data_IF_160072066241
#
_entry.id   IF_160072066241
#
_cell.length_a   1.000
_cell.length_b   1.000
_cell.length_c   1.000
_cell.angle_alpha   90.00
_cell.angle_beta   90.00
_cell.angle_gamma   90.00
#
_symmetry.space_group_name_H-M   'P 1'
#
loop_
_entity.id
_entity.type
_entity.pdbx_description
1 polymer ?
#
# COMPACT_ATOMS: atom_id res chain seq x y z
N UNK A 1 -10.27 11.42 14.77
CA UNK A 1 -10.37 10.16 14.96
C UNK A 1 -9.35 9.34 13.89
N UNK A 2 -8.44 8.46 14.62
CA UNK A 2 -7.80 7.87 13.23
C UNK A 2 -8.70 6.79 13.22
N UNK A 3 -9.11 6.51 11.75
CA UNK A 3 -10.17 5.17 11.20
C UNK A 3 -9.43 4.49 10.63
N UNK A 4 -9.52 3.42 10.06
CA UNK A 4 -8.79 2.64 9.50
C UNK A 4 -10.00 1.92 8.07
N UNK A 5 -9.93 2.42 7.11
CA UNK A 5 -10.77 1.46 6.19
C UNK A 5 -10.71 0.44 5.74
N UNK A 6 -12.02 -0.85 5.79
CA UNK A 6 -11.68 -2.29 5.42
C UNK A 6 -12.11 -2.31 4.09
N UNK A 7 -10.94 -2.96 3.09
CA UNK A 7 -10.90 -2.86 1.91
C UNK A 7 -11.74 -3.80 1.18
N UNK A 8 -12.77 -4.41 1.99
CA UNK A 8 -13.80 -5.40 1.40
C UNK A 8 -15.52 -4.90 1.63
N UNK A 9 -15.73 -3.98 3.31
CA UNK A 9 -16.82 -3.50 3.07
C UNK A 9 -16.88 -1.44 2.65
N UNK A 10 -15.35 -1.35 2.58
CA UNK A 10 -15.05 0.72 3.07
C UNK A 10 -16.04 1.12 3.80
N UNK A 11 -16.24 0.63 5.16
CA UNK A 11 -16.42 1.36 6.36
C UNK A 11 -15.25 1.64 7.14
N UNK A 12 -15.51 2.65 8.42
CA UNK A 12 -14.18 2.72 9.07
C UNK A 12 -14.18 2.78 10.14
N UNK A 13 -13.57 1.79 11.01
CA UNK A 13 -13.52 1.30 12.05
C UNK A 13 -11.95 2.22 12.80
N UNK A 14 -11.76 2.04 14.28
CA UNK A 14 -10.99 2.43 15.29
C UNK A 14 -9.19 1.62 15.01
N UNK A 15 -10.06 0.26 14.70
CA UNK A 15 -8.97 -0.83 14.30
C UNK A 15 -9.40 -1.73 13.38
N UNK A 16 -8.29 -2.43 12.70
CA UNK A 16 -8.79 -3.68 11.79
C UNK A 16 -8.03 -5.00 12.24
N UNK A 17 -8.57 -6.01 11.91
CA UNK A 17 -7.63 -7.04 12.33
C UNK A 17 -6.49 -7.13 11.33
N UNK A 18 -5.08 -7.99 11.66
CA UNK A 18 -4.19 -7.90 10.71
C UNK A 18 -3.62 -9.51 10.31
N UNK A 19 -3.93 -9.85 8.74
CA UNK A 19 -3.92 -11.16 8.39
C UNK A 19 -2.47 -11.11 8.30
N UNK A 20 -1.86 -12.58 9.34
CA UNK A 20 -1.14 -13.33 9.75
C UNK A 20 -0.40 -13.29 8.73
N UNK A 21 -0.25 -13.70 7.48
CA UNK A 21 0.57 -14.20 6.35
C UNK A 21 0.74 -12.44 5.23
N UNK A 22 0.15 -11.14 5.47
CA UNK A 22 0.64 -10.24 5.26
C UNK A 22 -0.20 -9.16 5.65
N UNK A 23 -0.21 -8.88 6.70
CA UNK A 23 -0.80 -7.86 7.78
C UNK A 23 -1.62 -6.43 6.74
N UNK A 24 -2.39 -7.31 5.65
CA UNK A 24 -3.77 -6.52 5.71
C UNK A 24 -4.42 -6.43 6.39
N UNK A 25 -5.26 -5.10 6.38
CA UNK A 25 -6.40 -4.85 7.63
C UNK A 25 -7.99 -5.49 7.08
N UNK A 26 -8.47 -5.89 7.88
CA UNK A 26 -9.80 -6.66 7.48
C UNK A 26 -10.78 -6.38 8.95
N UNK A 27 -11.93 -5.80 8.88
CA UNK A 27 -12.89 -5.63 9.91
C UNK A 27 -13.53 -7.03 10.33
N UNK A 28 -13.68 -7.12 11.80
CA UNK A 28 -14.06 -8.19 12.52
C UNK A 28 -15.60 -9.09 11.26
N UNK A 29 -16.47 -8.40 10.65
CA UNK A 29 -17.29 -8.67 10.42
C UNK A 29 -17.14 -9.63 9.13
N UNK A 30 -16.73 -8.93 8.14
CA UNK A 30 -16.12 -9.26 6.79
C UNK A 30 -15.34 -11.03 7.33
N UNK A 31 -14.29 -10.88 8.06
CA UNK A 31 -13.72 -11.87 8.14
C UNK A 31 -15.03 -13.10 8.55
N UNK A 32 -15.83 -13.08 9.51
CA UNK A 32 -16.59 -13.76 9.95
C UNK A 32 -17.10 -14.27 8.98
N UNK A 33 -17.74 -13.42 7.69
CA UNK A 33 -18.30 -13.97 6.58
C UNK A 33 -17.43 -14.77 6.03
N UNK A 34 -16.40 -15.12 6.26
CA UNK A 34 -15.45 -15.42 5.11
C UNK A 34 -15.79 -17.32 5.04
N UNK A 35 -16.38 -17.44 5.93
CA UNK A 35 -16.85 -18.86 6.32
C UNK A 35 -17.30 -19.94 4.75
N UNK A 36 -16.13 -20.94 4.40
CA UNK A 36 -16.62 -21.66 3.67
C UNK A 36 -18.11 -22.35 3.27
N UNK A 37 -19.15 -22.56 2.21
CA UNK A 37 -19.70 -23.59 2.52
C UNK A 37 -19.49 -24.79 2.69
N UNK A 38 -18.32 -25.36 2.73
CA UNK A 38 -17.75 -26.47 2.39
C UNK A 38 -16.57 -26.77 3.61
N UNK A 39 -16.52 -26.89 4.72
CA UNK A 39 -15.37 -27.04 5.59
C UNK A 39 -14.57 -28.08 4.92
N UNK A 40 -14.69 -28.72 4.39
CA UNK A 40 -13.20 -29.31 3.91
C UNK A 40 -12.21 -28.50 3.17
N UNK A 41 -12.50 -26.84 2.46
CA UNK A 41 -11.76 -26.62 2.18
C UNK A 41 -11.03 -25.45 2.83
N UNK A 42 -9.86 -25.08 3.18
CA UNK A 42 -9.09 -24.44 3.72
C UNK A 42 -9.60 -22.81 3.26
N UNK A 43 -9.91 -21.80 4.10
CA UNK A 43 -9.64 -20.26 3.38
C UNK A 43 -8.35 -19.87 3.14
N UNK A 44 -8.77 -19.20 1.75
CA UNK A 44 -7.25 -18.26 1.40
C UNK A 44 -7.21 -16.96 1.72
N UNK A 45 -6.27 -16.25 1.93
CA UNK A 45 -6.42 -14.81 2.01
C UNK A 45 -7.07 -14.17 1.02
N UNK A 46 -7.94 -13.43 1.40
CA UNK A 46 -8.65 -12.20 0.73
C UNK A 46 -7.76 -11.19 -0.43
N UNK A 47 -6.50 -11.01 -0.12
CA UNK A 47 -5.42 -10.57 -0.33
C UNK A 47 -4.26 -10.81 -1.12
N UNK A 48 -3.91 -11.76 -0.13
CA UNK A 48 -2.61 -12.57 -0.88
C UNK A 48 -2.91 -14.29 -0.95
N UNK A 49 -4.09 -15.12 -1.10
CA UNK A 49 -4.59 -16.16 -1.96
C UNK A 49 -3.86 -17.03 -0.73
N UNK A 50 -2.62 -16.94 0.25
CA UNK A 50 -2.34 -17.69 1.33
C UNK A 50 -3.33 -18.66 1.94
N UNK A 51 -3.30 -20.08 1.80
CA UNK A 51 -3.90 -21.28 2.86
C UNK A 51 -3.77 -20.90 3.96
N UNK A 52 -4.93 -21.21 4.87
CA UNK A 52 -5.56 -21.33 6.05
C UNK A 52 -5.39 -19.92 6.64
N UNK A 53 -6.32 -19.00 6.31
CA UNK A 53 -6.50 -17.18 6.33
C UNK A 53 -6.53 -17.86 8.01
N UNK A 54 -5.54 -17.01 8.58
CA UNK A 54 -5.88 -16.55 10.16
C UNK A 54 -5.60 -14.68 10.48
N UNK A 55 -6.01 -14.39 11.25
CA UNK A 55 -6.04 -12.87 11.53
C UNK A 55 -5.64 -13.00 12.62
N UNK A 56 -4.96 -11.76 13.24
CA UNK A 56 -4.79 -11.22 15.04
C UNK A 56 -4.86 -9.85 15.12
N UNK A 57 -5.53 -9.52 16.06
CA UNK A 57 -6.05 -8.37 16.74
C UNK A 57 -4.94 -7.63 17.57
N UNK A 58 -4.49 -6.69 17.07
CA UNK A 58 -3.28 -5.94 17.78
C UNK A 58 -3.89 -4.36 18.69
N UNK A 59 -5.22 -4.31 18.50
CA UNK A 59 -5.74 -2.77 18.96
C UNK A 59 -5.02 -2.10 17.80
N UNK A 60 -5.81 -0.65 18.01
CA UNK A 60 -5.12 0.90 17.20
C UNK A 60 -4.41 1.05 17.15
N UNK A 61 -3.23 1.64 16.03
CA UNK A 61 -2.22 1.94 15.79
C UNK A 61 -1.88 2.84 16.85
N UNK A 62 -0.59 2.91 17.62
CA UNK A 62 -0.32 3.74 18.46
C UNK A 62 0.43 5.07 17.79
N UNK A 63 0.47 5.78 18.59
CA UNK A 63 1.08 7.39 18.39
C UNK A 63 2.55 7.35 17.53
N UNK A 64 3.16 6.84 18.35
CA UNK A 64 4.49 6.48 18.16
C UNK A 64 4.53 5.15 16.43
N UNK A 65 3.39 4.81 16.02
CA UNK A 65 3.72 3.87 14.85
C UNK A 65 3.41 4.64 13.73
N UNK A 66 2.07 5.77 14.22
CA UNK A 66 2.17 6.71 13.42
C UNK A 66 2.87 8.23 13.20
N UNK A 67 3.56 8.43 14.01
CA UNK A 67 4.77 9.31 13.95
C UNK A 67 5.96 8.46 13.07
N UNK A 68 6.15 7.02 12.62
CA UNK A 68 7.09 6.71 12.33
C UNK A 68 6.75 6.64 10.65
N UNK A 69 5.37 6.37 10.37
CA UNK A 69 4.78 6.44 9.18
C UNK A 69 4.61 7.32 8.49
N UNK A 70 4.17 8.88 9.07
CA UNK A 70 4.37 10.02 8.74
C UNK A 70 5.57 10.25 8.07
N UNK A 71 6.66 9.63 8.96
CA UNK A 71 8.20 9.80 8.43
C UNK A 71 8.71 9.37 7.95
N UNK A 72 8.31 8.39 7.08
CA UNK A 72 8.28 7.37 6.28
C UNK A 72 7.78 7.90 5.28
N UNK A 73 6.68 8.44 5.06
CA UNK A 73 5.76 9.16 3.60
C UNK A 73 6.13 10.28 3.55
N UNK A 74 6.83 11.20 4.40
CA UNK A 74 7.35 12.55 4.02
C UNK A 74 8.85 11.93 3.49
N UNK A 75 10.03 11.32 3.74
CA UNK A 75 10.76 10.60 3.19
C UNK A 75 10.79 10.30 1.66
N UNK A 76 9.30 9.91 0.98
CA UNK A 76 9.04 9.33 0.25
C UNK A 76 8.73 10.30 -0.49
N UNK A 77 7.97 11.32 -0.19
CA UNK A 77 7.47 12.27 -0.95
C UNK A 77 9.09 13.36 -1.12
N UNK A 78 9.75 13.88 -0.37
CA UNK A 78 11.02 14.05 -0.81
C UNK A 78 11.79 13.80 -1.60
N UNK A 79 12.25 12.55 -1.63
CA UNK A 79 13.17 11.70 -2.49
C UNK A 79 11.97 11.88 -3.83
N UNK A 80 10.76 12.19 -4.31
CA UNK A 80 9.69 12.06 -5.47
C UNK A 80 10.19 13.53 -6.21
N UNK A 81 10.20 14.45 -5.07
CA UNK A 81 10.06 15.79 -5.72
C UNK A 81 11.75 16.01 -5.78
N UNK A 82 13.28 15.45 -5.45
CA UNK A 82 14.55 15.07 -6.04
C UNK A 82 14.48 14.48 -7.26
N UNK A 83 13.97 13.18 -7.47
CA UNK A 83 13.86 12.92 -9.00
C UNK A 83 13.20 13.37 -9.82
N UNK A 84 11.81 14.20 -9.29
CA UNK A 84 11.18 14.97 -10.02
C UNK A 84 12.26 16.25 -10.70
N UNK A 85 12.80 16.65 -9.95
CA UNK A 85 13.60 18.12 -10.26
C UNK A 85 15.23 17.93 -11.38
N UNK A 86 15.27 16.82 -10.99
CA UNK A 86 17.10 15.90 -11.43
C UNK A 86 16.25 16.12 -12.82
N UNK A 87 15.12 15.12 -12.85
CA UNK A 87 14.32 14.62 -14.10
C UNK A 87 14.08 16.01 -15.08
N UNK A 88 13.63 17.35 -14.85
CA UNK A 88 13.18 18.43 -15.28
C UNK A 88 14.31 18.96 -15.71
N UNK A 89 15.59 19.07 -14.51
CA UNK A 89 16.87 19.89 -14.67
C UNK A 89 17.58 18.96 -16.05
N UNK A 90 17.65 17.42 -16.27
CA UNK A 90 18.21 16.74 -17.67
C UNK A 90 17.55 17.17 -18.78
N UNK A 91 16.02 17.24 -18.37
CA UNK A 91 15.18 18.10 -19.89
C UNK A 91 15.34 19.48 -20.18
N UNK A 92 16.26 20.14 -19.15
CA UNK A 92 16.48 21.88 -19.67
C UNK A 92 18.11 21.55 -20.37
N UNK A 93 18.96 20.80 -19.83
CA UNK A 93 20.13 20.98 -19.99
C UNK A 93 20.39 19.80 -21.51
N UNK A 94 19.54 19.54 -22.20
CA UNK A 94 19.76 19.29 -23.35
C UNK A 94 19.69 20.90 -24.78
N UNK A 95 20.79 21.64 -24.52
CA UNK A 95 20.95 22.79 -25.48
C UNK A 95 20.42 22.48 -26.73
N UNK A 96 19.40 23.22 -27.09
CA UNK A 96 19.31 23.64 -28.77
C UNK A 96 20.54 23.96 -29.31
N UNK A 97 21.28 22.66 -30.18
CA UNK A 97 22.39 22.78 -30.31
C UNK A 97 22.70 21.89 -31.32
N UNK A 98 21.97 20.40 -31.76
CA UNK A 98 22.22 19.44 -32.30
C UNK A 98 21.24 19.65 -33.35
N UNK A 99 21.53 19.89 -34.99
CA UNK A 99 20.67 19.67 -35.55
C UNK A 99 20.79 17.94 -36.70
N UNK A 100 19.91 17.42 -36.47
CA UNK A 100 19.93 15.92 -37.18
C UNK A 100 19.88 15.53 -38.64
N UNK A 101 21.20 15.95 -39.00
CA UNK A 101 22.05 16.08 -40.20
C UNK A 101 22.76 14.96 -40.29
N UNK A 102 21.95 13.55 -39.73
CA UNK A 102 22.69 12.18 -40.04
C UNK A 102 21.40 11.47 -39.94
N UNK A 103 21.01 11.37 -41.64
CA UNK A 103 19.96 10.70 -42.41
C UNK A 103 19.97 10.57 -43.91
N UNK A 104 21.32 11.21 -44.73
CA UNK A 104 21.21 10.93 -46.05
C UNK A 104 22.59 9.89 -46.33
N UNK A 105 22.13 8.54 -46.26
CA UNK A 105 22.63 7.76 -47.46
C UNK A 105 21.63 6.64 -48.04
#
# INVERSE_FOLDING_TARGET
>A
RDLEECPICFFYYPSLNRSRCCSKGICTECFLQMKPSDASRPVQCPFCKTSCYAVEYRGARTEEEKDLERAEEQKVTEAKLRTQHESQIVGQVIPSGESPLFFKF
#
